data_IF_983176139985
#
_entry.id   IF_983176139985
#
_cell.length_a   1.000
_cell.length_b   1.000
_cell.length_c   1.000
_cell.angle_alpha   90.00
_cell.angle_beta   90.00
_cell.angle_gamma   90.00
#
_symmetry.space_group_name_H-M   'P 1'
#
loop_
_entity.id
_entity.type
_entity.pdbx_description
1 polymer ?
#
# COMPACT_ATOMS: atom_id res chain seq x y z
N UNK A 1 13.06 -10.75 -4.36
CA UNK A 1 12.06 -9.70 -5.51
C UNK A 1 12.24 -8.78 -5.63
N UNK A 2 12.33 -7.84 -6.53
CA UNK A 2 12.52 -6.27 -6.43
C UNK A 2 11.93 -5.36 -7.48
N UNK A 3 10.75 -4.53 -7.34
CA UNK A 3 10.15 -3.62 -8.01
C UNK A 3 11.17 -2.50 -8.33
N UNK A 4 11.05 -2.21 -9.69
CA UNK A 4 11.99 -1.06 -10.18
C UNK A 4 11.01 0.19 -10.64
N UNK A 5 11.30 1.14 -10.61
CA UNK A 5 10.44 2.53 -10.69
C UNK A 5 11.72 3.51 -11.63
N UNK A 6 11.70 3.27 -12.86
CA UNK A 6 12.49 4.48 -13.95
C UNK A 6 11.81 5.27 -14.05
N UNK A 7 12.58 6.70 -13.71
CA UNK A 7 11.91 7.81 -14.58
C UNK A 7 10.09 8.44 -15.09
N UNK A 8 9.58 7.54 -14.03
CA UNK A 8 8.17 8.07 -13.87
C UNK A 8 7.46 9.38 -14.37
N UNK A 9 6.73 9.59 -15.29
CA UNK A 9 6.41 11.00 -15.46
C UNK A 9 4.74 10.87 -15.01
N UNK A 10 4.11 12.28 -15.12
CA UNK A 10 2.55 12.00 -15.02
C UNK A 10 2.33 13.54 -14.99
N UNK A 11 1.40 13.62 -15.59
CA UNK A 11 0.94 14.95 -15.45
C UNK A 11 -0.89 15.12 -15.66
N UNK A 12 -1.35 16.11 -15.19
CA UNK A 12 -2.71 16.37 -15.18
C UNK A 12 -2.60 18.01 -15.68
N UNK A 13 -3.68 18.35 -16.68
CA UNK A 13 -3.68 19.51 -17.69
C UNK A 13 -2.11 20.11 -17.64
N UNK A 14 -2.34 21.28 -17.11
CA UNK A 14 -1.28 21.90 -16.69
C UNK A 14 -0.18 21.29 -15.60
N UNK A 15 -0.77 20.72 -14.87
CA UNK A 15 0.18 20.10 -13.56
C UNK A 15 0.94 18.97 -13.59
N UNK A 16 2.24 19.19 -13.54
CA UNK A 16 2.91 17.84 -13.08
C UNK A 16 3.04 17.21 -12.04
N UNK A 17 2.62 16.07 -11.51
CA UNK A 17 2.45 15.66 -10.59
C UNK A 17 3.64 14.82 -10.34
N UNK A 18 4.00 13.99 -10.82
CA UNK A 18 5.37 12.83 -10.78
C UNK A 18 6.16 13.64 -12.24
N UNK A 19 7.67 13.63 -11.57
CA UNK A 19 8.49 14.31 -12.42
C UNK A 19 10.25 12.81 -12.19
N UNK A 20 10.07 12.41 -13.10
CA UNK A 20 11.22 11.51 -13.83
C UNK A 20 11.69 10.52 -11.93
N UNK A 21 10.26 10.56 -11.37
CA UNK A 21 10.12 9.28 -10.29
C UNK A 21 11.03 8.51 -10.57
N UNK A 22 11.78 7.78 -9.64
CA UNK A 22 12.61 6.95 -9.80
C UNK A 22 12.77 6.01 -8.52
N UNK A 23 12.62 4.53 -8.18
CA UNK A 23 12.91 3.87 -6.52
C UNK A 23 12.79 2.37 -6.99
N UNK A 24 13.73 1.70 -6.19
CA UNK A 24 13.91 0.56 -5.90
C UNK A 24 13.37 -0.17 -4.65
N UNK A 25 12.45 -0.65 -4.73
CA UNK A 25 11.94 -1.82 -3.39
C UNK A 25 11.88 -3.10 -3.49
N UNK A 26 12.50 -3.38 -2.12
CA UNK A 26 13.14 -5.01 -2.28
C UNK A 26 12.03 -5.75 -1.45
N UNK A 27 11.83 -6.55 -1.53
CA UNK A 27 10.73 -7.96 -0.79
C UNK A 27 11.22 -7.96 0.20
N UNK A 28 10.68 -8.48 1.39
CA UNK A 28 11.11 -8.53 3.18
C UNK A 28 11.14 -7.42 3.62
N UNK A 29 10.64 -6.09 2.87
CA UNK A 29 10.54 -4.85 3.94
C UNK A 29 8.52 -4.35 3.78
N UNK A 30 9.11 -3.66 4.78
CA UNK A 30 7.46 -2.26 4.60
C UNK A 30 8.26 -1.19 4.23
N UNK A 31 7.76 -0.84 3.39
CA UNK A 31 8.30 0.37 2.73
C UNK A 31 7.08 1.97 3.43
N UNK A 32 7.12 2.82 3.95
CA UNK A 32 6.30 3.72 4.43
C UNK A 32 6.92 5.22 3.24
N UNK A 33 5.92 5.09 1.77
CA UNK A 33 5.40 6.28 1.41
C UNK A 33 4.73 7.64 1.58
N UNK A 34 5.86 8.85 2.40
CA UNK A 34 5.64 9.47 3.12
C UNK A 34 5.43 11.01 1.66
N UNK A 35 4.75 12.26 2.19
CA UNK A 35 4.31 13.03 1.23
C UNK A 35 3.47 14.09 2.00
N UNK A 36 3.80 15.48 1.56
CA UNK A 36 2.26 16.34 2.05
C UNK A 36 0.68 15.67 1.31
N UNK A 37 -0.34 16.20 1.76
CA UNK A 37 -1.59 16.07 1.01
C UNK A 37 -1.55 16.97 -0.62
N UNK A 38 -2.11 15.96 -1.23
CA UNK A 38 -1.65 16.46 -2.76
C UNK A 38 -0.13 16.26 -3.75
N UNK A 39 1.05 15.76 -2.96
CA UNK A 39 1.59 15.69 -3.20
C UNK A 39 2.20 14.73 -4.31
N UNK A 40 0.78 13.69 -4.47
CA UNK A 40 0.66 12.45 -5.67
C UNK A 40 1.23 11.19 -5.27
N UNK A 41 0.91 10.95 -3.82
CA UNK A 41 1.02 9.93 -3.39
C UNK A 41 0.06 8.32 -4.30
N UNK A 42 -1.46 8.85 -3.93
CA UNK A 42 -2.32 8.07 -4.75
C UNK A 42 -2.67 8.08 -5.86
N UNK A 43 -1.72 9.36 -6.72
CA UNK A 43 -1.08 9.13 -8.33
C UNK A 43 0.38 7.89 -8.62
N UNK A 44 0.96 7.96 -7.40
CA UNK A 44 1.82 7.25 -7.99
C UNK A 44 1.53 5.56 -7.54
N UNK A 45 0.32 5.48 -6.80
CA UNK A 45 -0.30 4.11 -6.54
C UNK A 45 -1.24 3.86 -8.35
N UNK A 46 -1.84 4.56 -7.85
CA UNK A 46 -2.88 4.53 -9.80
C UNK A 46 -2.05 4.45 -10.47
N UNK A 47 -0.57 5.17 -10.61
CA UNK A 47 0.41 4.66 -12.00
C UNK A 47 1.12 2.94 -12.05
N UNK A 48 1.47 2.76 -10.37
CA UNK A 48 1.74 1.78 -10.31
C UNK A 48 0.82 0.00 -10.09
N UNK A 49 -0.34 0.35 -10.19
CA UNK A 49 -1.81 -0.84 -9.91
C UNK A 49 -2.04 -0.66 -11.70
N UNK A 50 -1.74 0.27 -12.71
CA UNK A 50 -2.37 0.56 -13.54
C UNK A 50 -3.79 1.01 -14.01
N UNK A 51 -4.35 1.31 -12.66
CA UNK A 51 -5.81 2.35 -12.81
C UNK A 51 -5.17 3.87 -13.40
N UNK A 52 -4.38 4.16 -13.53
CA UNK A 52 -3.69 5.26 -14.57
C UNK A 52 -2.55 5.02 -15.82
N UNK A 53 -2.76 5.47 -16.49
CA UNK A 53 -1.37 5.48 -17.28
C UNK A 53 -0.54 6.54 -17.18
N UNK A 54 0.86 5.76 -17.15
CA UNK A 54 2.02 6.92 -16.94
C UNK A 54 2.03 7.93 -18.09
N UNK A 55 2.71 8.92 -18.25
CA UNK A 55 3.15 9.99 -19.21
C UNK A 55 4.74 9.45 -19.71
N UNK A 56 5.16 9.12 -19.01
CA UNK A 56 6.55 8.74 -19.48
C UNK A 56 7.80 7.58 -18.23
N UNK A 57 8.50 6.77 -18.92
CA UNK A 57 8.91 5.99 -18.02
C UNK A 57 8.30 4.31 -17.88
N UNK A 58 8.75 3.82 -16.95
CA UNK A 58 8.63 1.93 -16.77
C UNK A 58 9.01 1.31 -15.32
N UNK A 59 7.76 0.56 -15.48
CA UNK A 59 8.01 0.04 -13.82
C UNK A 59 8.08 -1.72 -14.14
N UNK A 60 8.83 -2.31 -13.44
CA UNK A 60 9.60 -3.53 -13.60
C UNK A 60 9.60 -3.84 -12.39
N UNK A 61 9.70 -5.24 -12.74
CA UNK A 61 9.59 -6.57 -11.44
C UNK A 61 11.04 -7.47 -11.95
N UNK A 62 11.69 -7.55 -11.01
CA UNK A 62 13.07 -8.55 -10.80
C UNK A 62 12.85 -9.25 -10.00
N UNK A 63 12.91 -10.54 -10.82
CA UNK A 63 12.47 -11.71 -10.07
C UNK A 63 14.05 -12.99 -10.41
N UNK A 64 14.81 -13.60 -9.73
CA UNK A 64 15.15 -14.11 -9.54
C UNK A 64 16.52 -14.31 -10.81
N UNK A 65 16.55 -12.65 -11.29
CA UNK A 65 17.65 -11.67 -12.02
C UNK A 65 16.92 -12.02 -13.94
N UNK A 66 15.46 -12.20 -13.77
CA UNK A 66 14.96 -12.02 -14.83
C UNK A 66 14.21 -10.66 -14.55
N UNK A 67 14.24 -9.51 -15.02
CA UNK A 67 13.15 -7.92 -15.23
C UNK A 67 11.81 -8.26 -16.09
N UNK A 68 10.99 -8.08 -15.85
CA UNK A 68 9.65 -7.88 -16.37
C UNK A 68 8.84 -6.52 -16.58
N UNK A 69 8.07 -6.24 -17.53
CA UNK A 69 7.27 -4.80 -16.74
C UNK A 69 6.38 -6.09 -15.73
N UNK A 70 5.76 -4.79 -14.85
CA UNK A 70 4.35 -5.57 -14.16
C UNK A 70 3.33 -5.40 -15.14
N UNK A 71 2.75 -6.24 -14.23
CA UNK A 71 0.77 -6.43 -15.13
C UNK A 71 -0.09 -6.17 -13.69
N UNK A 72 -1.08 -5.56 -14.10
CA UNK A 72 -2.69 -5.39 -12.99
C UNK A 72 -2.45 -6.60 -11.90
N UNK A 73 -1.87 -8.05 -12.49
CA UNK A 73 -2.16 -8.83 -11.39
C UNK A 73 -0.89 -8.91 -10.56
N UNK A 74 -0.10 -8.11 -10.28
CA UNK A 74 1.14 -8.23 -9.85
C UNK A 74 0.91 -7.47 -8.74
N UNK A 75 -0.03 -6.48 -8.73
CA UNK A 75 -0.12 -5.74 -7.61
C UNK A 75 -1.72 -5.66 -7.16
N UNK A 76 -1.44 -5.99 -5.81
CA UNK A 76 -2.90 -5.57 -4.82
C UNK A 76 -2.47 -4.61 -4.64
N UNK A 77 -3.66 -3.44 -4.35
CA UNK A 77 -4.02 -2.34 -4.12
C UNK A 77 -5.48 -2.35 -2.73
N UNK A 78 -4.89 -2.16 -1.55
CA UNK A 78 -5.79 -1.19 -1.09
C UNK A 78 -6.33 0.29 -0.81
N UNK A 79 -7.87 0.52 -1.26
CA UNK A 79 -7.71 2.52 -1.54
C UNK A 79 -7.77 2.56 -0.11
N UNK A 80 -8.00 4.05 0.43
CA UNK A 80 -8.11 4.65 1.35
C UNK A 80 -9.62 4.43 1.56
N UNK A 81 -10.43 4.34 0.78
CA UNK A 81 -11.52 4.33 0.77
C UNK A 81 -11.73 3.03 0.68
N UNK A 82 -12.34 2.06 0.92
CA UNK A 82 -12.68 0.46 0.70
C UNK A 82 -13.38 0.40 -0.13
N UNK A 83 -13.56 -0.11 -1.75
CA UNK A 83 -14.33 -0.42 -2.63
C UNK A 83 -14.89 -1.82 -2.21
N UNK A 84 -16.12 -1.91 -2.09
CA UNK A 84 -16.78 -3.82 -1.72
C UNK A 84 -18.22 -3.60 -2.12
N UNK A 85 -18.72 -4.85 -2.81
CA UNK A 85 -19.48 -5.14 -2.76
C UNK A 85 -20.94 -4.82 -1.91
N UNK A 86 -21.09 -4.02 -1.19
CA UNK A 86 -22.58 -3.50 -0.39
C UNK A 86 -23.41 -4.48 -0.11
N UNK A 87 -24.03 -4.78 -1.23
CA UNK A 87 -25.21 -5.55 -1.33
C UNK A 87 -24.91 -7.43 -0.73
N UNK A 88 -23.71 -7.91 -0.61
CA UNK A 88 -23.35 -8.82 -0.61
C UNK A 88 -22.85 -9.10 1.02
N UNK A 89 -23.10 -10.27 1.69
CA UNK A 89 -22.43 -10.38 2.76
C UNK A 89 -21.21 -10.71 2.71
N UNK A 90 -20.21 -11.21 3.94
CA UNK A 90 -18.57 -10.54 4.00
C UNK A 90 -18.49 -12.44 3.30
N UNK A 91 -18.64 -13.10 4.17
CA UNK A 91 -19.03 -14.38 3.70
C UNK A 91 -19.30 -15.05 2.16
N UNK A 92 -20.44 -14.33 1.69
CA UNK A 92 -20.57 -14.41 0.07
C UNK A 92 -19.86 -13.79 -0.85
N UNK A 93 -18.88 -12.81 -0.33
CA UNK A 93 -17.88 -11.95 -0.66
C UNK A 93 -16.25 -12.96 -0.86
N UNK A 94 -15.88 -13.24 0.45
CA UNK A 94 -14.86 -14.21 0.07
C UNK A 94 -15.47 -15.47 -0.25
N UNK A 95 -16.45 -15.72 -0.55
CA UNK A 95 -16.36 -17.53 -1.57
C UNK A 95 -16.18 -17.21 -2.55
N UNK A 96 -17.17 -15.91 -2.89
CA UNK A 96 -17.02 -15.72 -4.55
C UNK A 96 -15.87 -15.67 -4.98
N UNK A 97 -15.02 -14.83 -3.70
CA UNK A 97 -13.71 -14.18 -4.49
C UNK A 97 -12.82 -15.75 -4.34
N UNK A 98 -12.82 -16.49 -3.54
CA UNK A 98 -12.23 -17.80 -3.34
C UNK A 98 -12.73 -18.62 -4.50
N UNK A 99 -13.70 -18.54 -5.04
CA UNK A 99 -14.11 -19.26 -5.95
C UNK A 99 -13.53 -18.79 -7.46
N UNK A 100 -13.34 -17.86 -7.96
CA UNK A 100 -13.03 -17.70 -9.20
C UNK A 100 -10.92 -17.47 -9.28
N UNK A 101 -10.68 -17.19 -8.05
CA UNK A 101 -9.45 -17.72 -7.70
C UNK A 101 -8.76 -18.70 -7.39
N UNK A 102 -9.52 -20.14 -7.63
CA UNK A 102 -9.49 -21.65 -7.04
C UNK A 102 -7.59 -21.34 -7.71
N UNK A 103 -7.10 -21.10 -8.87
CA UNK A 103 -5.99 -21.68 -9.61
C UNK A 103 -5.16 -20.97 -8.74
N UNK A 104 -4.76 -19.82 -7.92
CA UNK A 104 -4.35 -19.17 -7.38
C UNK A 104 -4.23 -19.86 -5.27
N UNK A 105 -5.35 -20.47 -5.01
CA UNK A 105 -5.12 -20.56 -3.60
C UNK A 105 -4.35 -22.10 -3.18
N UNK A 106 -4.05 -21.64 -2.20
CA UNK A 106 -2.97 -22.90 -1.13
C UNK A 106 -4.37 -23.75 -1.01
N UNK A 107 -3.83 -24.88 -1.00
CA UNK A 107 -5.20 -26.09 -0.78
C UNK A 107 -5.42 -26.22 0.80
N UNK A 108 -5.34 -25.50 2.00
CA UNK A 108 -5.30 -25.69 2.99
C UNK A 108 -6.17 -24.27 3.47
N UNK A 109 -6.36 -23.30 2.44
CA UNK A 109 -6.78 -21.82 2.89
C UNK A 109 -8.81 -22.17 2.76
N UNK A 110 -9.23 -21.85 3.89
CA UNK A 110 -10.36 -22.39 3.80
C UNK A 110 -11.32 -20.88 4.27
N UNK A 111 -12.98 -20.82 3.67
CA UNK A 111 -13.01 -19.50 4.31
C UNK A 111 -13.59 -19.39 5.51
N UNK A 112 -13.81 -20.20 6.24
CA UNK A 112 -13.30 -20.11 7.99
C UNK A 112 -12.20 -19.81 8.60
N UNK A 113 -11.28 -20.46 7.81
CA UNK A 113 -9.80 -19.77 8.06
C UNK A 113 -9.62 -18.66 8.19
N UNK A 114 -10.22 -17.86 6.58
CA UNK A 114 -10.28 -16.51 6.41
C UNK A 114 -10.87 -15.35 7.74
N UNK A 115 -11.61 -15.76 8.05
CA UNK A 115 -12.47 -14.82 8.92
C UNK A 115 -11.72 -15.26 10.32
N UNK A 116 -11.46 -16.27 10.86
CA UNK A 116 -10.47 -16.47 11.56
C UNK A 116 -9.22 -15.78 12.18
N UNK A 117 -8.71 -15.57 10.90
CA UNK A 117 -7.45 -14.67 10.49
C UNK A 117 -7.46 -13.18 10.97
N UNK A 118 -8.58 -12.73 10.73
CA UNK A 118 -9.32 -11.21 10.47
C UNK A 118 -9.97 -11.11 11.94
N UNK A 119 -10.37 -12.11 12.97
CA UNK A 119 -11.05 -12.27 14.35
C UNK A 119 -11.83 -11.83 13.82
N UNK A 120 -12.74 -12.03 12.98
CA UNK A 120 -14.46 -11.92 12.13
C UNK A 120 -15.28 -12.61 12.93
N UNK A 121 -15.90 -12.77 14.10
CA UNK A 121 -17.06 -13.63 14.37
C UNK A 121 -18.12 -13.99 13.19
N UNK A 122 -18.89 -15.10 13.59
CA UNK A 122 -19.53 -15.91 12.65
C UNK A 122 -21.41 -14.55 12.54
N UNK A 123 -21.36 -14.13 13.38
CA UNK A 123 -22.63 -12.88 13.17
C UNK A 123 -22.02 -11.71 12.38
N UNK A 124 -20.66 -11.34 12.15
CA UNK A 124 -20.24 -10.12 11.54
C UNK A 124 -19.91 -10.97 10.49
N UNK A 125 -19.89 -12.39 9.75
CA UNK A 125 -19.25 -12.63 8.36
C UNK A 125 -20.80 -12.91 7.70
N UNK A 126 -22.13 -12.91 8.40
CA UNK A 126 -22.63 -13.12 7.49
C UNK A 126 -23.64 -11.45 7.44
N UNK A 127 -22.78 -10.28 8.14
CA UNK A 127 -24.21 -9.05 8.17
C UNK A 127 -23.42 -8.98 6.62
N UNK A 128 -24.25 -7.92 5.85
CA UNK A 128 -24.19 -7.19 4.64
C UNK A 128 -23.03 -6.48 4.89
N UNK A 129 -21.90 -6.02 3.94
CA UNK A 129 -20.91 -5.56 4.14
C UNK A 129 -21.35 -3.83 4.40
N UNK A 130 -22.41 -3.14 3.52
CA UNK A 130 -22.96 -2.39 3.79
C UNK A 130 -22.76 -1.80 5.32
N UNK A 131 -22.69 -2.84 5.96
CA UNK A 131 -23.25 -2.38 7.73
C UNK A 131 -21.84 -2.79 8.40
N UNK A 132 -20.85 -3.08 7.72
CA UNK A 132 -19.40 -2.95 8.21
C UNK A 132 -18.86 -1.80 8.69
N UNK A 133 -18.05 -1.48 9.72
CA UNK A 133 -16.86 -0.78 10.23
C UNK A 133 -16.21 -0.04 9.12
N UNK A 134 -15.65 0.44 9.04
CA UNK A 134 -14.11 1.15 8.11
C UNK A 134 -13.55 0.17 8.55
N UNK A 135 -12.64 -0.05 9.70
CA UNK A 135 -12.13 -1.37 10.13
C UNK A 135 -12.34 -2.86 9.69
N UNK A 136 -13.65 -2.85 9.83
CA UNK A 136 -13.91 -4.51 8.83
C UNK A 136 -13.81 -4.56 7.65
N UNK A 137 -14.25 -3.35 6.79
CA UNK A 137 -14.03 -3.23 5.26
C UNK A 137 -12.47 -3.12 4.80
N UNK A 138 -11.91 -2.71 5.92
CA UNK A 138 -10.31 -2.65 5.69
C UNK A 138 -9.71 -3.94 5.56
N UNK A 139 -10.13 -4.75 6.81
CA UNK A 139 -9.83 -6.32 7.36
C UNK A 139 -10.26 -6.99 6.00
N UNK A 140 -11.67 -6.78 5.04
CA UNK A 140 -12.23 -7.71 4.26
C UNK A 140 -11.37 -7.63 2.99
N UNK A 141 -10.56 -5.91 2.79
CA UNK A 141 -9.78 -6.02 1.54
C UNK A 141 -8.25 -6.46 1.80
N UNK A 142 -8.07 -6.43 2.81
CA UNK A 142 -6.64 -7.55 3.27
C UNK A 142 -6.63 -8.38 2.75
N UNK A 143 -7.73 -9.32 3.14
CA UNK A 143 -8.01 -10.79 3.37
C UNK A 143 -7.98 -11.68 2.30
N UNK A 144 -8.27 -10.64 1.27
CA UNK A 144 -8.20 -10.72 -0.16
C UNK A 144 -6.90 -10.93 -1.30
N UNK A 145 -5.75 -9.98 -0.69
CA UNK A 145 -4.52 -10.67 -0.69
C UNK A 145 -3.72 -11.61 0.02
N UNK A 146 -3.88 -12.18 1.19
CA UNK A 146 -3.78 -13.28 1.93
C UNK A 146 -4.49 -14.40 0.78
N UNK A 147 -5.45 -14.17 -0.03
CA UNK A 147 -6.11 -15.20 -0.97
C UNK A 147 -5.07 -15.34 -2.65
N UNK A 148 -4.79 -14.14 -3.08
CA UNK A 148 -4.41 -13.54 -4.25
C UNK A 148 -2.53 -13.46 -4.59
N UNK A 149 -1.59 -13.24 -3.15
CA UNK A 149 -0.56 -13.50 -3.34
C UNK A 149 -0.28 -12.49 -3.94
N UNK A 150 -0.28 -10.96 -4.22
CA UNK A 150 0.18 -10.80 -5.15
C UNK A 150 1.51 -10.38 -4.89
N UNK A 151 2.77 -10.22 -5.34
CA UNK A 151 3.86 -10.13 -5.38
C UNK A 151 4.70 -8.40 -4.65
N UNK A 152 3.15 -7.41 -5.34
CA UNK A 152 3.57 -5.96 -4.67
C UNK A 152 2.14 -6.13 -4.14
N UNK A 153 2.21 -5.43 -2.86
CA UNK A 153 1.09 -4.82 -2.25
C UNK A 153 1.18 -3.64 -2.30
N UNK A 154 0.38 -2.48 -2.45
CA UNK A 154 -0.16 -0.59 -2.18
C UNK A 154 -1.17 -0.82 -1.16
N UNK A 155 -0.64 0.27 0.05
CA UNK A 155 -1.70 0.24 0.83
C UNK A 155 -2.10 1.95 0.94
N UNK A 156 -3.02 2.39 0.68
CA UNK A 156 -3.01 3.83 0.55
C UNK A 156 -4.08 4.63 1.94
N UNK A 157 -2.99 4.69 2.57
CA UNK A 157 -3.49 5.31 3.87
C UNK A 157 -4.26 4.36 5.05
N UNK A 158 -3.71 3.02 4.59
CA UNK A 158 -4.35 1.95 5.74
C UNK A 158 -4.95 1.74 7.20
N UNK A 159 -4.30 3.08 7.99
CA UNK A 159 -4.84 2.87 8.90
C UNK A 159 -4.90 4.21 9.85
N UNK A 160 -5.45 5.27 8.99
CA UNK A 160 -6.02 6.60 9.50
C UNK A 160 -7.50 6.80 9.89
N UNK A 161 -8.29 5.34 10.36
CA UNK A 161 -9.15 5.64 10.65
C UNK A 161 -9.53 4.12 11.68
N UNK A 162 -8.41 3.59 12.44
CA UNK A 162 -8.46 2.43 13.63
C UNK A 162 -8.50 2.89 14.55
N UNK A 163 -9.44 2.18 15.40
CA UNK A 163 -8.80 1.70 17.03
C UNK A 163 -7.49 1.00 17.18
N UNK A 164 -7.28 0.94 18.50
CA UNK A 164 -5.59 0.29 18.54
C UNK A 164 -6.10 -0.68 18.50
N UNK A 165 -6.84 -1.68 19.02
CA UNK A 165 -6.81 -3.19 18.18
C UNK A 165 -6.54 -3.10 17.32
N UNK A 166 -7.74 -2.78 16.29
CA UNK A 166 -7.48 -3.05 14.82
C UNK A 166 -6.28 -2.79 14.20
N UNK A 167 -5.54 -1.89 14.81
CA UNK A 167 -4.33 -1.13 14.11
C UNK A 167 -3.15 -2.16 14.83
N UNK A 168 -3.20 -2.81 15.70
CA UNK A 168 -2.19 -3.64 16.53
C UNK A 168 -2.60 -4.86 15.60
N UNK A 169 -3.40 -5.50 15.09
CA UNK A 169 -3.94 -6.90 14.19
C UNK A 169 -3.26 -6.50 12.63
N UNK A 170 -3.51 -5.11 12.28
CA UNK A 170 -3.22 -4.66 11.10
C UNK A 170 -1.37 -4.95 10.68
N UNK A 171 -0.97 -4.55 12.05
CA UNK A 171 0.12 -4.23 12.19
C UNK A 171 0.91 -5.79 12.06
N UNK A 172 0.39 -6.74 12.86
CA UNK A 172 1.19 -8.04 12.81
C UNK A 172 0.85 -8.79 11.43
N UNK A 173 -0.11 -8.36 10.64
CA UNK A 173 -0.75 -8.96 9.28
C UNK A 173 0.33 -8.82 8.26
N UNK A 174 0.56 -7.24 8.30
CA UNK A 174 1.40 -6.40 7.38
C UNK A 174 3.19 -7.32 7.71
N UNK A 175 3.46 -7.08 9.05
CA UNK A 175 4.54 -8.01 9.42
C UNK A 175 5.15 -9.23 8.76
N UNK A 176 3.70 -10.59 8.84
CA UNK A 176 3.50 -11.77 8.24
C UNK A 176 3.81 -11.55 6.72
N UNK A 177 2.93 -10.48 5.83
CA UNK A 177 3.35 -10.38 4.51
C UNK A 177 3.87 -10.07 4.18
N UNK A 178 5.22 -8.86 4.84
CA UNK A 178 6.15 -8.46 4.14
C UNK A 178 7.11 -9.87 3.78
N UNK A 179 7.37 -10.88 4.20
CA UNK A 179 7.91 -11.80 4.22
C UNK A 179 8.12 -12.37 2.80
N UNK A 180 7.49 -11.95 1.64
CA UNK A 180 7.25 -12.53 0.51
C UNK A 180 6.90 -11.67 -0.44
N UNK A 181 6.70 -10.29 -0.31
CA UNK A 181 5.53 -9.16 -0.68
C UNK A 181 6.89 -8.21 -0.32
N UNK A 182 6.35 -7.12 -1.25
CA UNK A 182 7.07 -5.75 -1.72
C UNK A 182 5.48 -4.95 -1.13
N UNK A 183 5.68 -4.57 0.21
CA UNK A 183 4.74 -3.63 0.86
C UNK A 183 5.35 -2.15 0.77
N UNK A 184 3.89 -1.45 0.10
CA UNK A 184 4.32 0.08 0.01
C UNK A 184 2.95 0.94 0.87
N UNK A 185 2.92 1.30 1.54
CA UNK A 185 2.23 1.97 2.54
C UNK A 185 2.37 3.60 2.67
N UNK A 186 1.53 4.34 1.52
CA UNK A 186 1.35 5.69 2.13
C UNK A 186 0.66 6.06 3.16
N UNK A 187 1.81 7.38 4.04
CA UNK A 187 1.17 7.98 5.26
C UNK A 187 1.32 9.59 5.22
N UNK A 188 0.85 10.33 6.06
CA UNK A 188 1.21 11.18 6.35
C UNK A 188 1.31 11.72 8.13
N UNK A 189 1.29 10.57 8.66
CA UNK A 189 1.34 10.13 10.32
C UNK A 189 3.06 9.46 10.28
N UNK A 190 3.85 10.80 10.86
CA UNK A 190 5.57 10.31 11.10
C UNK A 190 5.62 8.76 12.12
N UNK A 191 4.67 8.96 13.07
CA UNK A 191 4.67 8.10 14.34
C UNK A 191 4.64 6.56 13.34
N UNK A 192 3.48 6.50 12.56
CA UNK A 192 3.04 5.27 12.08
C UNK A 192 4.11 4.83 11.03
N UNK A 193 4.90 5.67 10.61
CA UNK A 193 5.28 5.45 9.28
C UNK A 193 6.99 4.88 10.59
N UNK A 194 7.69 5.46 11.47
CA UNK A 194 8.47 4.90 12.81
C UNK A 194 7.99 3.73 13.37
N UNK A 195 6.73 3.61 13.50
CA UNK A 195 6.58 2.09 14.38
C UNK A 195 6.53 0.89 13.20
N UNK A 196 6.18 1.14 11.82
CA UNK A 196 5.99 -0.29 11.13
C UNK A 196 6.91 -0.55 10.05
N UNK A 197 8.00 0.48 9.44
CA UNK A 197 7.95 0.64 7.88
C UNK A 197 9.51 0.12 8.57
N UNK A 198 10.36 -0.35 7.76
CA UNK A 198 11.29 -0.66 7.81
C UNK A 198 12.85 0.06 7.24
N UNK A 199 11.98 0.58 5.92
CA UNK A 199 12.21 1.58 5.30
C UNK A 199 11.71 2.95 4.94
N UNK A 200 11.90 4.16 4.97
CA UNK A 200 10.77 5.21 4.20
C UNK A 200 11.54 6.31 2.94
N UNK A 201 10.71 6.30 2.43
CA UNK A 201 10.64 7.01 0.78
C UNK A 201 9.83 8.51 1.01
N UNK A 202 10.40 9.27 0.41
CA UNK A 202 9.47 10.65 0.63
C UNK A 202 9.13 11.37 -1.07
N UNK A 203 7.81 11.12 -1.10
CA UNK A 203 7.77 11.89 -2.64
C UNK A 203 7.50 13.10 -2.62
N UNK A 204 8.39 14.14 -2.73
CA UNK A 204 8.51 15.40 -2.93
C UNK A 204 8.50 16.28 -4.47
N UNK A 205 7.84 17.41 -4.71
CA UNK A 205 8.21 17.68 -5.96
C UNK A 205 7.55 16.70 -7.45
N UNK A 206 7.58 15.90 -7.11
CA UNK A 206 6.82 14.89 -8.08
C UNK A 206 7.99 13.84 -7.80
N UNK A 207 9.04 13.59 -7.29
CA UNK A 207 10.84 12.79 -7.10
C UNK A 207 10.40 12.11 -5.98
N UNK A 208 10.73 10.73 -5.62
CA UNK A 208 11.12 9.97 -4.99
C UNK A 208 12.44 10.08 -4.01
N UNK A 209 12.69 10.17 -2.90
CA UNK A 209 14.17 9.99 -2.29
C UNK A 209 13.60 9.09 -1.07
N UNK A 210 14.91 8.01 -0.68
CA UNK A 210 15.12 7.52 0.36
C UNK A 210 15.05 8.38 2.08
N UNK A 211 14.63 8.03 2.96
CA UNK A 211 15.43 8.59 4.28
C UNK A 211 16.28 7.68 4.52
N UNK A 212 17.26 8.18 5.06
CA UNK A 212 18.39 7.31 6.00
C UNK A 212 17.72 6.52 6.78
N UNK A 213 17.94 4.72 6.75
CA UNK A 213 18.11 4.43 7.76
C UNK A 213 17.89 4.53 9.62
N UNK A 214 18.96 5.16 9.76
CA UNK A 214 19.36 5.57 11.05
C UNK A 214 18.71 6.88 11.15
N UNK A 215 18.22 7.56 10.70
CA UNK A 215 16.87 8.67 10.88
C UNK A 215 15.70 8.17 11.84
N UNK A 216 15.48 6.74 11.38
CA UNK A 216 14.10 6.42 11.61
C UNK A 216 13.59 6.04 13.02
N UNK A 217 14.67 6.05 14.26
CA UNK A 217 14.46 5.17 14.85
C UNK A 217 15.45 6.63 15.90
N UNK A 218 15.51 7.79 15.59
CA UNK A 218 16.77 9.09 16.15
C UNK A 218 15.40 10.02 16.53
N UNK A 219 16.15 10.90 17.95
CA UNK A 219 14.82 11.91 17.65
C UNK A 219 14.93 12.92 17.16
N UNK A 220 15.58 13.29 15.85
CA UNK A 220 15.63 13.98 14.94
C UNK A 220 15.07 13.32 13.79
N UNK A 221 14.18 12.43 13.99
CA UNK A 221 13.49 12.04 12.88
C UNK A 221 12.23 12.77 12.46
N UNK A 222 11.83 13.18 12.83
CA UNK A 222 10.51 14.47 13.03
C UNK A 222 10.77 15.66 11.76
N UNK A 223 12.15 16.24 12.98
CA UNK A 223 12.84 17.12 12.00
C UNK A 223 13.26 16.98 10.87
N UNK A 224 13.70 16.22 10.27
CA UNK A 224 14.70 15.68 9.33
C UNK A 224 13.41 15.43 8.00
N UNK A 225 12.61 14.94 8.42
CA UNK A 225 11.37 14.14 7.67
C UNK A 225 10.44 16.10 7.15
N UNK A 226 10.20 16.95 7.72
CA UNK A 226 9.86 18.07 7.79
C UNK A 226 11.18 18.85 7.41
N UNK A 227 12.28 18.71 7.52
CA UNK A 227 13.04 19.53 6.44
C UNK A 227 13.09 19.05 5.01
N UNK A 228 12.90 17.50 4.85
CA UNK A 228 13.18 17.04 3.38
C UNK A 228 11.25 17.40 3.04
N UNK A 229 10.66 18.00 3.61
CA UNK A 229 9.18 18.12 2.89
C UNK A 229 9.30 19.88 3.03
N UNK A 230 9.99 20.70 3.59
CA UNK A 230 9.84 22.09 3.39
C UNK A 230 10.95 22.75 2.22
N UNK A 231 11.90 22.05 2.11
CA UNK A 231 12.77 23.08 1.11
C UNK A 231 12.37 23.32 0.20
N UNK A 232 11.56 24.51 0.05
CA UNK A 232 11.60 25.49 -0.71
C UNK A 232 10.42 26.88 -0.48
N UNK A 233 10.11 26.73 0.66
CA UNK A 233 9.06 28.38 1.47
C UNK A 233 10.25 29.17 0.69
N UNK A 234 11.39 29.07 0.86
CA UNK A 234 12.11 30.70 0.52
C UNK A 234 12.93 30.56 -0.55
N UNK A 235 12.25 30.00 -1.46
CA UNK A 235 12.83 30.31 -3.23
C UNK A 235 11.86 31.29 -3.83
N UNK A 236 10.90 31.60 -3.45
CA UNK A 236 9.71 32.35 -4.50
C UNK A 236 10.06 33.57 -3.99
N UNK A 237 10.84 33.99 -2.72
CA UNK A 237 10.61 35.56 -2.36
C UNK A 237 12.06 36.34 -2.65
N UNK A 238 12.46 35.95 -3.49
CA UNK A 238 13.60 37.32 -3.83
C UNK A 238 12.94 37.80 -5.42
#
# INVERSE_FOLDING_TARGET
LRLIIENIDKQFGDKQVLRSASFSFDSGKIYGLLGRNGAGKTTLFDCLSGEKGMDGGQVLLEEDGRTRNITEQDVGYVYSLPILPEFLTGFEFVKFFMDINKDKLQTELTIDGCFEMMSMTEEERHRLIKGYSHGMKNKLQMLLFLITKPPIILLDEPLTSFDVIVALEMKRMLKELKKDHILIFSTHILQLASDLCDELVVLHKGELSAVPSELLHSEEFEQSVINLLKDDEHAENV
#
